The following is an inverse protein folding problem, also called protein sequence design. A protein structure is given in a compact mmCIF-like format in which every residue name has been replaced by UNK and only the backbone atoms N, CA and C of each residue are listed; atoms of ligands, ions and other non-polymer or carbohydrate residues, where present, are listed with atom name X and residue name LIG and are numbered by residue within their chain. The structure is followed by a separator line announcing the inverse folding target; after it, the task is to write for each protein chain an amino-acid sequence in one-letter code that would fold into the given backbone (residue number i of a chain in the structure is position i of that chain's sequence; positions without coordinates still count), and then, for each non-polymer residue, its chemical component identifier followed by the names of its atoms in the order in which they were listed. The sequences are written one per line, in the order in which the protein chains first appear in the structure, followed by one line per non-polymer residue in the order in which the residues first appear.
data_IF_995961802447
#
_entry.id   IF_995961802447
#
_cell.length_a   1.000
_cell.length_b   1.000
_cell.length_c   1.000
_cell.angle_alpha   90.00
_cell.angle_beta   90.00
_cell.angle_gamma   90.00
#
_symmetry.space_group_name_H-M   'P 1'
#
loop_
_entity.id
_entity.type
_entity.pdbx_description
1 polymer ?
#
# COMPACT_ATOMS: atom_id res chain seq x y z
N UNK A 1 8.33 -26.57 -8.32
CA UNK A 1 7.73 -25.22 -8.93
C UNK A 1 8.22 -23.70 -7.91
N UNK A 2 8.74 -22.90 -8.51
CA UNK A 2 9.15 -21.73 -8.24
C UNK A 2 7.53 -20.91 -7.71
N UNK A 3 7.37 -20.67 -6.66
CA UNK A 3 5.95 -20.53 -6.41
C UNK A 3 6.07 -18.31 -6.46
N UNK A 4 5.55 -18.41 -7.73
CA UNK A 4 5.81 -16.68 -8.29
C UNK A 4 5.46 -15.53 -6.99
N UNK A 5 6.69 -15.21 -6.98
CA UNK A 5 6.34 -14.00 -5.75
C UNK A 5 4.65 -13.04 -5.81
N UNK A 6 4.40 -13.02 -6.80
CA UNK A 6 3.26 -12.27 -7.40
C UNK A 6 2.05 -13.34 -6.17
N UNK A 7 1.55 -14.43 -6.42
CA UNK A 7 1.02 -15.48 -6.02
C UNK A 7 1.40 -16.01 -4.17
N UNK A 8 2.80 -15.91 -4.16
CA UNK A 8 3.28 -15.79 -2.81
C UNK A 8 2.41 -14.42 -1.92
N UNK A 9 2.54 -13.10 -2.29
CA UNK A 9 2.38 -12.01 -1.96
C UNK A 9 0.57 -12.44 -1.62
N UNK A 10 -0.50 -12.74 -2.51
CA UNK A 10 -1.58 -13.15 -2.42
C UNK A 10 -2.01 -14.23 -1.29
N UNK A 11 -1.38 -14.63 -1.30
CA UNK A 11 -1.61 -16.33 -0.21
C UNK A 11 -1.29 -15.64 1.34
N UNK A 12 -0.39 -14.77 1.32
CA UNK A 12 0.37 -14.13 2.70
C UNK A 12 -1.00 -13.34 3.14
N UNK A 13 -1.36 -12.90 2.37
CA UNK A 13 -2.80 -11.76 2.49
C UNK A 13 -3.97 -12.64 3.17
N UNK A 14 -4.52 -13.26 2.68
CA UNK A 14 -5.27 -14.76 2.82
C UNK A 14 -5.10 -15.24 4.10
N UNK A 15 -3.73 -15.69 4.14
CA UNK A 15 -3.32 -16.65 5.10
C UNK A 15 -3.11 -15.53 6.51
N UNK A 16 -2.86 -13.95 6.65
CA UNK A 16 -3.47 -13.20 7.32
C UNK A 16 -4.86 -12.73 7.79
N UNK A 17 -5.73 -12.50 6.53
CA UNK A 17 -6.83 -12.19 6.90
C UNK A 17 -7.29 -13.33 7.81
N UNK A 18 -7.35 -14.75 7.68
CA UNK A 18 -7.18 -16.01 8.40
C UNK A 18 -6.72 -15.58 9.90
N UNK A 19 -5.96 -14.24 10.81
CA UNK A 19 -5.70 -14.56 11.15
C UNK A 19 -4.20 -15.22 11.99
N UNK A 20 -3.47 -15.51 11.03
CA UNK A 20 -2.22 -16.08 10.75
C UNK A 20 -1.08 -15.05 10.60
N UNK A 21 -1.31 -13.91 11.53
CA UNK A 21 -0.02 -12.88 11.02
C UNK A 21 0.61 -12.80 12.72
N UNK A 22 0.22 -13.22 13.52
CA UNK A 22 1.22 -13.20 15.29
C UNK A 22 0.60 -12.44 15.72
N UNK A 23 1.70 -11.43 16.56
CA UNK A 23 0.97 -10.71 17.68
C UNK A 23 1.38 -9.24 16.96
N UNK A 24 1.73 -9.00 15.92
CA UNK A 24 2.25 -7.80 14.97
C UNK A 24 0.34 -7.45 14.29
N UNK A 25 0.86 -6.35 13.81
CA UNK A 25 0.01 -5.56 12.82
C UNK A 25 0.00 -6.61 11.18
N UNK A 26 -1.22 -7.30 10.74
CA UNK A 26 -1.34 -7.60 9.66
C UNK A 26 -0.74 -7.01 8.47
N UNK A 27 0.05 -6.40 8.13
CA UNK A 27 0.58 -5.98 7.17
C UNK A 27 1.95 -6.53 6.35
N UNK A 28 1.62 -6.50 4.85
CA UNK A 28 2.27 -7.40 4.28
C UNK A 28 2.96 -6.59 2.83
N UNK A 29 4.03 -6.65 2.48
CA UNK A 29 5.09 -5.82 1.47
C UNK A 29 5.37 -6.88 0.63
N UNK A 30 5.05 -6.81 -1.00
CA UNK A 30 5.92 -7.59 -1.80
C UNK A 30 6.61 -6.25 -2.73
N UNK A 31 7.67 -6.73 -2.93
CA UNK A 31 8.74 -5.92 -3.54
C UNK A 31 8.32 -5.66 -5.03
N UNK A 32 8.29 -5.00 -6.29
CA UNK A 32 7.71 -4.90 -7.54
C UNK A 32 8.67 -4.59 -8.39
N UNK A 33 9.19 -4.94 -9.29
CA UNK A 33 9.61 -3.91 -10.38
C UNK A 33 9.39 -2.71 -11.22
N UNK A 34 10.12 -1.26 -10.67
CA UNK A 34 9.16 -0.48 -10.75
C UNK A 34 8.13 0.14 -11.89
N UNK A 35 8.73 -0.64 -13.08
CA UNK A 35 8.42 -0.29 -14.50
C UNK A 35 6.83 -0.87 -14.38
N UNK A 36 6.20 -2.45 -13.89
CA UNK A 36 5.43 -3.19 -14.11
C UNK A 36 4.30 -2.44 -12.85
N UNK A 37 4.69 -1.57 -11.83
CA UNK A 37 4.26 -1.72 -10.85
C UNK A 37 2.53 -1.04 -10.87
N UNK A 38 2.19 -0.67 -12.04
CA UNK A 38 0.65 -0.21 -12.45
C UNK A 38 0.12 -1.20 -12.91
N UNK A 39 0.74 -2.55 -14.06
CA UNK A 39 0.48 -3.49 -14.31
C UNK A 39 -0.14 -4.51 -13.20
N UNK A 40 0.69 -4.67 -11.89
CA UNK A 40 0.52 -5.57 -10.55
C UNK A 40 -0.61 -5.03 -10.15
N UNK A 41 -0.58 -3.34 -9.91
CA UNK A 41 -2.32 -2.54 -9.63
C UNK A 41 -3.53 -3.34 -9.70
N UNK A 42 -2.94 -3.25 -11.27
CA UNK A 42 -4.64 -3.50 -12.20
C UNK A 42 -4.86 -4.61 -12.17
N UNK A 43 -3.22 -6.19 -12.10
CA UNK A 43 -3.72 -7.16 -11.70
C UNK A 43 -4.33 -7.86 -10.41
N UNK A 44 -4.01 -6.97 -9.76
CA UNK A 44 -4.41 -7.32 -8.11
C UNK A 44 -5.50 -6.38 -7.97
N UNK A 45 -6.10 -5.48 -8.57
CA UNK A 45 -7.56 -5.16 -8.17
C UNK A 45 -8.58 -5.88 -9.47
N UNK A 46 -8.07 -6.66 -10.76
CA UNK A 46 -8.76 -8.01 -11.53
C UNK A 46 -9.16 -9.03 -10.40
N UNK A 47 -8.44 -9.43 -9.47
CA UNK A 47 -8.40 -10.52 -8.12
C UNK A 47 -9.32 -10.29 -7.79
N UNK A 48 -9.45 -8.88 -7.63
CA UNK A 48 -10.96 -8.93 -6.53
C UNK A 48 -12.09 -9.29 -7.04
N UNK A 49 -12.28 -8.61 -8.46
CA UNK A 49 -13.12 -9.37 -9.41
C UNK A 49 -13.46 -10.72 -10.03
N UNK A 50 -12.44 -11.90 -9.46
CA UNK A 50 -12.26 -12.49 -10.41
C UNK A 50 -12.77 -13.85 -9.26
N UNK A 51 -13.73 -14.66 -9.61
CA UNK A 51 -15.02 -15.79 -9.18
C UNK A 51 -13.54 -16.82 -8.53
N UNK A 52 -12.12 -16.82 -9.06
CA UNK A 52 -10.91 -17.47 -8.71
C UNK A 52 -10.46 -17.73 -7.57
N UNK A 53 -10.97 -16.66 -6.80
CA UNK A 53 -10.30 -15.41 -5.45
C UNK A 53 -10.06 -16.84 -4.88
N UNK A 54 -8.74 -17.11 -4.30
CA UNK A 54 -8.52 -18.37 -3.34
C UNK A 54 -9.68 -18.07 -2.45
N UNK A 55 -9.93 -19.66 -1.69
CA UNK A 55 -10.89 -19.10 -0.93
C UNK A 55 -10.94 -18.48 0.75
N UNK A 56 -11.34 -17.32 0.73
CA UNK A 56 -11.28 -16.31 1.63
C UNK A 56 -11.95 -16.90 2.78
N UNK A 57 -11.84 -16.48 3.89
CA UNK A 57 -12.44 -16.81 5.24
C UNK A 57 -13.86 -16.21 4.93
N UNK A 58 -14.94 -16.86 5.44
CA UNK A 58 -16.19 -16.79 5.38
C UNK A 58 -16.52 -15.05 6.13
N UNK A 59 -17.04 -14.22 5.35
CA UNK A 59 -17.35 -12.95 5.46
C UNK A 59 -16.26 -12.22 5.28
N UNK A 60 -14.84 -12.83 4.90
CA UNK A 60 -13.86 -11.57 4.37
C UNK A 60 -14.25 -11.35 3.41
N UNK A 61 -13.38 -9.57 3.34
CA UNK A 61 -13.40 -9.05 2.05
C UNK A 61 -12.45 -8.53 1.45
N UNK A 62 -12.05 -7.93 0.14
CA UNK A 62 -10.84 -7.49 -0.32
C UNK A 62 -11.65 -6.09 -1.05
N UNK A 63 -10.24 -5.17 -0.64
CA UNK A 63 -10.85 -3.88 -1.09
C UNK A 63 -9.57 -3.05 -1.48
N UNK A 64 -9.09 -2.84 -2.88
CA UNK A 64 -8.15 -1.83 -3.96
C UNK A 64 -8.86 -0.51 -3.63
N UNK A 65 -7.62 0.00 -3.17
CA UNK A 65 -7.42 1.38 -2.75
C UNK A 65 -6.39 2.10 -3.91
N UNK A 66 -6.80 3.12 -4.68
CA UNK A 66 -5.68 3.68 -5.51
C UNK A 66 -5.17 4.95 -4.87
N UNK A 67 -3.76 4.84 -4.44
CA UNK A 67 -3.46 5.97 -3.91
C UNK A 67 -3.34 7.30 -4.22
N UNK A 68 -3.50 7.81 -5.06
CA UNK A 68 -3.05 8.74 -6.52
C UNK A 68 -4.88 8.93 -6.78
N UNK A 69 -5.82 8.23 -6.96
CA UNK A 69 -7.20 9.02 -6.28
C UNK A 69 -7.32 9.31 -5.35
N UNK A 70 -6.71 9.51 -3.94
CA UNK A 70 -7.11 9.74 -3.01
C UNK A 70 -6.71 11.61 -2.98
N UNK A 71 -5.40 11.64 -3.94
CA UNK A 71 -4.57 13.13 -4.02
C UNK A 71 -5.78 14.82 -4.02
N UNK A 72 -6.90 14.21 -5.21
CA UNK A 72 -7.78 15.18 -4.99
C UNK A 72 -8.57 15.10 -3.58
N UNK A 73 -8.41 14.76 -2.67
CA UNK A 73 -9.95 15.09 -1.40
C UNK A 73 -8.30 14.87 -0.56
N UNK A 74 -7.29 15.30 -0.62
CA UNK A 74 -6.79 16.35 0.00
C UNK A 74 -6.35 17.28 0.47
N UNK A 75 -6.72 17.97 1.42
CA UNK A 75 -6.19 19.76 1.52
C UNK A 75 -5.27 20.38 0.76
N UNK A 76 -4.08 19.18 1.21
CA UNK A 76 -2.94 19.94 0.95
C UNK A 76 -2.88 20.15 -0.88
N UNK A 77 -3.08 18.72 -1.45
CA UNK A 77 -3.13 19.10 -2.77
C UNK A 77 -4.21 19.85 -3.57
N UNK A 78 -5.56 20.47 -2.51
CA UNK A 78 -6.17 21.37 -3.45
C UNK A 78 -5.42 22.76 -2.99
N UNK A 79 -4.42 23.13 -1.70
CA UNK A 79 -4.02 23.99 -1.31
C UNK A 79 -3.23 24.53 -2.57
N UNK A 80 -2.01 23.49 -3.33
CA UNK A 80 -1.31 23.34 -4.21
C UNK A 80 -1.75 23.62 -5.16
N UNK A 81 -2.69 23.25 -5.84
CA UNK A 81 -4.06 23.30 -7.02
C UNK A 81 -4.22 25.24 -7.22
N UNK A 82 -4.58 25.34 -6.00
CA UNK A 82 -5.31 26.91 -5.99
C UNK A 82 -3.64 28.09 -5.98
N UNK A 83 -2.35 27.81 -4.96
CA UNK A 83 -1.88 28.32 -4.72
C UNK A 83 -0.15 28.16 -5.35
N UNK A 84 -0.12 26.98 -6.10
CA UNK A 84 0.59 26.46 -6.35
C UNK A 84 1.97 27.79 -7.00
N UNK A 85 1.56 28.23 -8.14
CA UNK A 85 2.03 29.50 -8.86
C UNK A 85 3.08 30.61 -7.73
N UNK A 86 2.19 30.75 -6.86
CA UNK A 86 2.50 31.70 -5.96
C UNK A 86 3.75 31.19 -4.65
N UNK A 87 3.64 29.72 -4.76
CA UNK A 87 5.11 28.66 -3.84
C UNK A 87 6.26 28.69 -4.37
N UNK A 88 6.83 28.72 -3.95
CA UNK A 88 8.28 28.35 -4.12
C UNK A 88 8.40 26.89 -3.86
N UNK A 89 9.37 25.86 -5.22
CA UNK A 89 9.23 24.77 -5.00
C UNK A 89 9.94 23.82 -3.81
N UNK A 90 10.92 24.66 -2.96
CA UNK A 90 10.90 23.70 -1.59
C UNK A 90 9.90 24.03 -0.34
N UNK A 91 9.04 25.35 -0.61
CA UNK A 91 7.93 25.46 0.28
C UNK A 91 6.65 24.17 0.01
N UNK A 92 6.67 24.05 -1.78
CA UNK A 92 5.65 22.91 -2.38
C UNK A 92 5.95 21.29 -1.41
N UNK A 93 7.51 21.02 -1.77
CA UNK A 93 8.32 19.71 -0.85
C UNK A 93 7.72 19.67 0.51
N UNK A 94 8.50 20.55 0.76
CA UNK A 94 7.91 20.44 2.89
C UNK A 94 6.68 20.39 2.82
N UNK A 95 5.81 21.16 2.24
CA UNK A 95 4.50 20.96 2.20
C UNK A 95 3.55 19.14 2.25
N UNK A 96 4.34 18.99 1.50
CA UNK A 96 3.81 17.60 0.94
C UNK A 96 4.36 16.87 1.20
N UNK A 97 5.33 16.70 2.73
CA UNK A 97 6.25 15.85 3.17
C UNK A 97 5.93 16.06 4.48
N UNK A 98 5.21 16.82 4.73
CA UNK A 98 4.81 17.21 6.31
C UNK A 98 3.54 16.60 6.49
N UNK A 99 2.38 16.57 5.38
CA UNK A 99 1.37 16.53 5.48
C UNK A 99 0.56 15.49 4.89
N UNK A 100 0.89 15.21 3.66
CA UNK A 100 0.36 14.56 2.50
C UNK A 100 0.00 12.56 3.02
N UNK A 101 0.71 12.17 3.57
CA UNK A 101 0.78 10.98 4.39
C UNK A 101 -0.53 10.88 5.14
N UNK A 102 -0.58 12.00 6.19
CA UNK A 102 -1.69 12.09 6.92
C UNK A 102 -3.14 12.43 6.33
N UNK A 103 -3.03 13.02 5.70
CA UNK A 103 -4.38 13.64 4.92
C UNK A 103 -4.90 12.10 4.02
N UNK A 104 -3.57 11.78 3.22
CA UNK A 104 -4.09 10.32 2.37
C UNK A 104 -4.64 9.32 3.06
N UNK A 105 -4.43 9.19 4.48
CA UNK A 105 -4.86 7.86 5.43
C UNK A 105 -6.46 8.69 5.90
N UNK A 106 -6.31 9.91 6.37
CA UNK A 106 -7.89 10.50 6.78
C UNK A 106 -8.96 10.47 5.25
N UNK A 107 -8.23 10.68 4.40
CA UNK A 107 -8.98 10.64 3.23
C UNK A 107 -9.77 9.11 2.92
N UNK A 108 -8.91 7.85 2.87
CA UNK A 108 -8.83 6.64 3.02
C UNK A 108 -9.99 6.26 3.73
N UNK A 109 -9.66 6.41 5.03
CA UNK A 109 -10.58 6.48 6.35
C UNK A 109 -12.36 6.70 6.23
N UNK A 110 -12.39 8.26 5.38
CA UNK A 110 -13.64 9.16 5.55
C UNK A 110 -14.17 8.34 4.32
N UNK A 111 -13.83 8.12 3.57
CA UNK A 111 -14.21 7.82 2.30
C UNK A 111 -14.30 6.23 0.97
N UNK A 112 -13.26 5.75 1.71
CA UNK A 112 -13.38 4.37 1.28
C UNK A 112 -13.00 3.00 2.54
N UNK A 113 -12.90 3.46 3.47
CA UNK A 113 -12.70 2.02 4.51
C UNK A 113 -13.42 2.69 5.39
N UNK A 114 -14.52 2.00 5.85
CA UNK A 114 -15.38 2.52 7.06
C UNK A 114 -15.03 1.67 8.38
N UNK A 115 -15.51 2.40 9.68
CA UNK A 115 -14.87 2.19 10.77
C UNK A 115 -14.91 0.78 10.93
N UNK A 116 -15.86 0.22 10.82
CA UNK A 116 -16.30 -1.54 11.17
C UNK A 116 -15.59 -2.51 10.42
N UNK A 117 -14.91 -2.42 8.71
CA UNK A 117 -13.49 -2.96 7.93
C UNK A 117 -13.26 -2.49 8.26
N UNK A 118 -12.07 -1.15 9.23
CA UNK A 118 -10.54 -0.65 9.84
C UNK A 118 -10.40 -1.72 11.19
N UNK A 119 -11.32 -1.89 11.39
CA UNK A 119 -11.46 -3.08 12.94
C UNK A 119 -11.29 -4.63 12.42
N UNK A 120 -11.46 -4.79 11.49
CA UNK A 120 -11.20 -6.37 11.14
C UNK A 120 -9.98 -6.69 10.56
N UNK A 121 -9.40 -7.83 10.92
CA UNK A 121 -7.97 -8.19 10.14
C UNK A 121 -8.23 -9.54 8.99
N UNK A 122 -9.73 -9.75 9.16
CA UNK A 122 -10.25 -10.68 7.67
C UNK A 122 -10.90 -9.41 6.64
N UNK A 123 -10.86 -8.41 6.39
CA UNK A 123 -10.47 -7.28 5.88
C UNK A 123 -9.51 -7.00 5.30
N UNK A 124 -9.19 -7.31 3.66
CA UNK A 124 -7.73 -7.16 3.29
C UNK A 124 -7.96 -5.48 2.45
N UNK A 125 -7.10 -4.74 2.60
CA UNK A 125 -7.20 -4.31 2.00
C UNK A 125 -5.58 -3.52 1.31
N UNK A 126 -5.95 -3.11 -0.05
CA UNK A 126 -5.04 -3.08 -1.46
C UNK A 126 -4.36 -2.14 -1.10
N UNK A 127 -3.60 -1.20 -0.97
CA UNK A 127 -3.13 -0.18 -0.94
C UNK A 127 -1.74 0.40 -2.37
N UNK A 128 -2.50 0.39 -3.78
CA UNK A 128 -1.90 0.12 -5.03
C UNK A 128 -1.37 1.49 -5.61
N UNK A 129 -0.23 1.49 -6.35
CA UNK A 129 0.24 2.86 -6.78
C UNK A 129 0.85 3.54 -6.03
N UNK A 130 1.90 3.43 -5.07
CA UNK A 130 2.31 3.77 -4.07
C UNK A 130 3.65 4.50 -5.07
N UNK A 131 3.81 4.39 -5.79
CA UNK A 131 5.21 4.78 -6.85
C UNK A 131 4.69 6.42 -7.34
N UNK A 132 3.79 6.55 -7.32
CA UNK A 132 2.97 7.65 -8.07
C UNK A 132 2.93 8.78 -6.43
N UNK A 133 3.13 8.64 -5.54
CA UNK A 133 3.47 9.72 -4.24
C UNK A 133 4.74 9.60 -4.04
N UNK A 134 5.85 8.96 -4.75
CA UNK A 134 7.15 8.87 -4.41
C UNK A 134 7.52 10.92 -5.06
N UNK A 135 8.43 11.50 -4.56
CA UNK A 135 9.24 10.83 -2.73
C UNK A 135 8.20 11.63 -1.56
N UNK A 136 7.12 12.52 -1.91
CA UNK A 136 5.98 12.73 -0.43
C UNK A 136 5.81 12.02 0.33
N UNK A 137 5.56 10.51 0.00
CA UNK A 137 5.04 10.19 0.77
C UNK A 137 5.68 8.46 0.62
N UNK A 138 5.62 7.43 1.77
CA UNK A 138 6.55 6.31 1.94
C UNK A 138 5.96 5.92 2.48
N UNK A 139 5.86 4.06 2.00
CA UNK A 139 5.11 2.83 2.71
C UNK A 139 5.29 2.78 4.18
N UNK A 140 6.29 3.34 4.87
CA UNK A 140 6.65 3.43 6.53
C UNK A 140 5.37 4.54 7.10
N UNK A 141 5.70 5.80 6.11
CA UNK A 141 4.56 6.57 7.08
C UNK A 141 2.86 6.51 7.03
N UNK A 142 2.88 5.58 5.49
CA UNK A 142 1.43 5.12 5.50
C UNK A 142 1.12 4.09 6.41
N UNK A 143 1.93 3.03 6.53
CA UNK A 143 2.06 1.90 7.78
C UNK A 143 1.95 2.46 9.21
N UNK A 144 2.85 3.29 9.47
CA UNK A 144 2.45 4.24 10.47
C UNK A 144 1.55 5.07 11.26
N UNK A 145 1.04 5.54 10.19
CA UNK A 145 -0.22 6.44 10.68
C UNK A 145 -1.33 5.60 10.74
N UNK A 146 -1.40 4.34 9.96
CA UNK A 146 -2.28 3.29 9.57
C UNK A 146 -2.48 2.69 11.30
N UNK A 147 -1.23 2.66 11.76
CA UNK A 147 -1.54 1.84 12.79
C UNK A 147 -1.48 2.63 13.94
N UNK A 148 -1.20 3.94 14.01
CA UNK A 148 -1.27 5.29 14.88
C UNK A 148 -3.18 5.07 14.78
N UNK A 149 -3.93 5.04 13.93
CA UNK A 149 -5.34 5.08 13.70
C UNK A 149 -6.03 3.73 13.89
N UNK A 150 -5.22 3.28 14.49
CA UNK A 150 -5.86 1.57 15.11
C UNK A 150 -6.43 0.28 13.65
N UNK A 151 -5.89 0.95 12.59
CA UNK A 151 -6.70 0.13 11.31
C UNK A 151 -6.17 -1.42 11.98
N UNK A 152 -7.02 -2.56 12.10
CA UNK A 152 -6.56 -3.67 11.98
C UNK A 152 -6.52 -4.36 10.51
N UNK A 153 -7.24 -4.08 9.67
CA UNK A 153 -7.24 -4.59 8.50
C UNK A 153 -6.14 -5.07 7.67
N UNK A 154 -6.05 -6.08 7.12
CA UNK A 154 -4.83 -7.22 6.73
C UNK A 154 -4.74 -6.37 5.43
N UNK A 155 -3.56 -5.41 5.70
CA UNK A 155 -2.96 -4.19 4.71
C UNK A 155 -1.95 -5.40 3.52
N UNK A 156 -2.21 -4.62 2.32
CA UNK A 156 -0.84 -5.41 1.69
C UNK A 156 -0.43 -3.97 0.60
N UNK A 157 0.60 -3.90 0.86
CA UNK A 157 1.94 -3.10 -0.24
C UNK A 157 2.39 -3.55 -1.33
N UNK A 158 1.95 -3.45 -2.66
CA UNK A 158 2.61 -3.81 -3.63
C UNK A 158 3.91 -2.49 -4.00
N UNK A 159 5.26 -3.21 -3.31
CA UNK A 159 6.15 -1.64 -3.06
C UNK A 159 6.76 -1.85 -4.38
N UNK A 160 7.27 -0.39 -5.23
CA UNK A 160 7.75 -0.35 -6.35
C UNK A 160 9.35 -0.49 -6.04
N UNK A 161 10.46 -1.34 -6.10
CA UNK A 161 11.86 -1.20 -5.48
C UNK A 161 12.06 -2.37 -5.18
N UNK A 162 13.08 -2.47 -4.46
CA UNK A 162 13.67 -3.54 -3.72
C UNK A 162 13.85 -3.75 -1.95
N UNK A 163 14.09 -4.67 -1.73
CA UNK A 163 13.71 -5.01 -0.05
C UNK A 163 15.42 -5.93 0.16
N UNK A 164 16.11 -5.04 0.74
CA UNK A 164 17.53 -5.30 0.81
C UNK A 164 17.94 -4.97 2.86
N UNK A 165 18.35 -6.74 3.04
CA UNK A 165 18.13 -6.58 4.16
C UNK A 165 17.37 -5.63 5.31
N UNK A 166 15.82 -6.08 4.87
CA UNK A 166 14.39 -5.74 5.78
C UNK A 166 14.64 -4.27 5.49
N UNK A 167 15.24 -3.22 4.41
CA UNK A 167 15.06 -2.19 4.20
C UNK A 167 14.17 -2.15 2.75
N UNK A 168 13.66 -1.01 2.52
CA UNK A 168 12.39 -0.26 1.50
C UNK A 168 13.60 0.50 0.66
N UNK A 169 13.72 0.31 -0.35
CA UNK A 169 14.54 1.23 -1.26
C UNK A 169 13.78 1.30 -2.74
N UNK A 170 13.18 2.98 -2.92
CA UNK A 170 12.13 2.73 -4.30
C UNK A 170 13.31 3.32 -5.04
N UNK A 171 13.23 2.86 -6.15
CA UNK A 171 13.42 3.57 -7.68
C UNK A 171 15.80 3.52 -7.29
N UNK A 172 16.33 2.98 -6.54
CA UNK A 172 17.43 2.76 -6.35
C UNK A 172 18.04 3.81 -5.48
N UNK A 173 17.29 4.75 -4.58
CA UNK A 173 17.52 5.55 -3.56
C UNK A 173 18.08 5.40 -2.38
N UNK A 174 18.52 5.78 -1.04
CA UNK A 174 18.73 5.88 0.19
C UNK A 174 18.16 4.92 0.64
N UNK A 175 18.39 3.15 1.28
CA UNK A 175 17.11 3.09 1.97
C UNK A 175 17.35 3.04 3.59
N UNK A 176 15.97 3.38 4.11
CA UNK A 176 15.35 3.79 5.03
C UNK A 176 14.88 3.00 5.71
N UNK A 177 14.98 2.48 7.23
CA UNK A 177 14.32 2.15 8.52
C UNK A 177 13.35 0.52 8.43
N UNK A 178 13.46 0.13 9.26
CA UNK A 178 13.23 -1.35 9.55
C UNK A 178 11.75 -1.72 9.70
N UNK A 179 10.98 -1.84 8.77
CA UNK A 179 9.20 -1.61 9.03
C UNK A 179 8.58 -2.94 9.63
N UNK A 180 7.59 -2.82 10.31
CA UNK A 180 6.67 -3.95 11.01
C UNK A 180 6.24 -4.71 10.26
N UNK A 181 6.26 -4.70 8.92
CA UNK A 181 5.71 -5.33 8.29
C UNK A 181 5.83 -7.35 7.54
N UNK A 182 5.25 -7.80 7.54
CA UNK A 182 5.92 -9.04 6.24
C UNK A 182 5.89 -9.11 5.43
N UNK A 183 7.40 -9.54 4.68
CA UNK A 183 8.18 -9.13 3.46
C UNK A 183 7.62 -10.54 2.98
N UNK A 184 7.32 -10.48 1.77
CA UNK A 184 7.39 -11.28 0.69
C UNK A 184 8.13 -12.00 0.15
N UNK A 185 9.09 -12.98 0.01
CA UNK A 185 10.35 -13.84 -0.60
C UNK A 185 9.69 -13.20 -2.30
N UNK A 186 11.33 -12.85 -2.71
CA UNK A 186 11.56 -12.14 -3.70
C UNK A 186 10.87 -11.40 -4.60
N UNK A 187 11.13 -11.04 -5.48
CA UNK A 187 10.30 -9.60 -6.16
C UNK A 187 9.24 -10.18 -7.42
N UNK A 188 8.28 -9.29 -7.33
CA UNK A 188 7.20 -9.22 -8.52
C UNK A 188 7.89 -8.81 -9.63
N UNK A 189 8.14 -9.80 -11.03
CA UNK A 189 8.66 -9.46 -11.75
C UNK A 189 7.66 -9.76 -12.97
N UNK A 190 7.52 -9.13 -14.29
CA UNK A 190 6.38 -9.38 -15.49
C UNK A 190 6.51 -10.71 -15.83
N UNK A 191 7.38 -11.90 -15.65
CA UNK A 191 7.09 -13.28 -15.84
C UNK A 191 6.31 -13.79 -15.07
N UNK A 192 5.97 -13.30 -13.74
CA UNK A 192 4.73 -13.33 -12.70
C UNK A 192 3.57 -13.15 -12.71
N UNK A 193 3.22 -12.57 -13.97
CA UNK A 193 2.14 -12.17 -14.38
C UNK A 193 1.58 -12.54 -15.31
N UNK A 194 2.15 -13.78 -16.20
CA UNK A 194 1.74 -14.48 -16.96
C UNK A 194 0.60 -15.67 -16.80
#
# INVERSE_FOLDING_TARGET
MTNSSYRGFKETLVRFANGQHGIRNPFVIAAVEPDIEHRVATRLQTWVADEETPTLPEGATIQPIWLDELLARTDVYRLLVDLGEELEPAQIETTLQDRLTRELVTAMLETKLDHDDAERHDHIVLLLHLGSLYPFSRASELLDELDRRNVQSTIGIPFPGDLVGGKLNIYGGESRHYYPAHQVDGKIREEDLQ
#
